data_IF_492536804811
#
_entry.id   IF_492536804811
#
_cell.length_a   1.000
_cell.length_b   1.000
_cell.length_c   1.000
_cell.angle_alpha   90.00
_cell.angle_beta   90.00
_cell.angle_gamma   90.00
#
_symmetry.space_group_name_H-M   'P 1'
#
loop_
_entity.id
_entity.type
_entity.pdbx_description
1 polymer ?
#
# COMPACT_ATOMS: atom_id res chain seq x y z
N UNK A 1 -41.36 -17.54 -17.31
CA UNK A 1 -39.90 -17.83 -17.36
C UNK A 1 -38.68 -16.56 -17.80
N UNK A 2 -39.33 -15.49 -18.38
CA UNK A 2 -38.53 -14.77 -18.67
C UNK A 2 -38.25 -13.92 -17.12
N UNK A 3 -38.80 -13.95 -16.23
CA UNK A 3 -39.08 -13.26 -14.54
C UNK A 3 -38.13 -14.30 -13.92
N UNK A 4 -37.37 -15.24 -14.11
CA UNK A 4 -36.69 -16.18 -13.36
C UNK A 4 -34.95 -16.20 -13.87
N UNK A 5 -35.19 -16.29 -15.59
CA UNK A 5 -34.23 -15.48 -16.55
C UNK A 5 -33.35 -14.18 -15.79
N UNK A 6 -34.24 -13.34 -15.71
CA UNK A 6 -34.04 -12.09 -15.26
C UNK A 6 -33.25 -12.18 -13.73
N UNK A 7 -33.93 -12.98 -13.06
CA UNK A 7 -33.59 -12.95 -11.43
C UNK A 7 -32.69 -13.85 -11.17
N UNK A 8 -31.75 -14.76 -12.03
CA UNK A 8 -30.80 -14.85 -12.08
C UNK A 8 -30.03 -14.82 -12.42
N UNK A 9 -29.76 -13.89 -13.48
CA UNK A 9 -28.58 -12.73 -13.92
C UNK A 9 -28.75 -11.41 -12.71
N UNK A 10 -29.59 -11.09 -12.10
CA UNK A 10 -29.48 -9.90 -11.04
C UNK A 10 -28.27 -10.60 -9.99
N UNK A 11 -28.83 -11.93 -9.36
CA UNK A 11 -28.47 -12.48 -8.31
C UNK A 11 -27.23 -12.66 -8.79
N UNK A 12 -26.21 -12.48 -10.02
CA UNK A 12 -25.15 -12.39 -10.42
C UNK A 12 -24.54 -11.31 -10.09
N UNK A 13 -25.20 -10.18 -10.58
CA UNK A 13 -24.52 -8.88 -10.95
C UNK A 13 -24.26 -8.62 -9.22
N UNK A 14 -25.63 -8.55 -8.42
CA UNK A 14 -25.43 -8.30 -6.59
C UNK A 14 -24.47 -9.15 -6.48
N UNK A 15 -24.10 -10.08 -6.50
CA UNK A 15 -22.83 -10.86 -6.21
C UNK A 15 -21.64 -10.81 -6.81
N UNK A 16 -21.32 -9.80 -7.51
CA UNK A 16 -20.16 -9.34 -8.12
C UNK A 16 -20.24 -7.52 -7.76
N UNK A 17 -21.33 -7.04 -7.05
CA UNK A 17 -20.88 -5.61 -6.75
C UNK A 17 -20.37 -5.83 -4.92
N UNK A 18 -20.71 -6.98 -4.40
CA UNK A 18 -20.43 -7.42 -2.76
C UNK A 18 -18.91 -7.61 -3.05
N UNK A 19 -18.80 -8.18 -3.82
CA UNK A 19 -17.16 -8.63 -4.51
C UNK A 19 -16.41 -7.20 -4.35
N UNK A 20 -16.88 -6.92 -5.64
CA UNK A 20 -16.29 -5.41 -5.54
C UNK A 20 -16.24 -3.96 -4.71
N UNK A 21 -17.11 -4.37 -3.86
CA UNK A 21 -17.06 -3.41 -2.55
C UNK A 21 -16.35 -3.80 -1.52
N UNK A 22 -15.69 -5.23 -1.38
CA UNK A 22 -15.39 -5.87 -0.39
C UNK A 22 -13.91 -5.77 -1.04
N UNK A 23 -13.36 -5.74 -2.04
CA UNK A 23 -11.87 -5.30 -2.66
C UNK A 23 -11.64 -4.17 -2.46
N UNK A 24 -12.46 -3.32 -2.76
CA UNK A 24 -11.97 -1.80 -2.54
C UNK A 24 -12.53 -1.33 -0.82
N UNK A 25 -13.17 -1.89 -0.27
CA UNK A 25 -12.81 -1.76 1.21
C UNK A 25 -11.78 -2.36 2.06
N UNK A 26 -11.44 -3.83 1.41
CA UNK A 26 -10.04 -4.16 1.85
C UNK A 26 -8.55 -3.41 1.16
N UNK A 27 -8.54 -2.63 -0.19
CA UNK A 27 -7.90 -2.07 -0.53
C UNK A 27 -7.74 -0.61 0.55
N UNK A 28 -8.87 0.02 0.79
CA UNK A 28 -9.03 1.18 1.81
C UNK A 28 -8.50 1.09 2.63
N UNK A 29 -8.53 -0.25 3.09
CA UNK A 29 -8.07 -0.22 4.64
C UNK A 29 -6.34 -0.94 4.65
N UNK A 30 -5.90 -0.42 3.60
CA UNK A 30 -4.46 -1.17 3.30
C UNK A 30 -4.20 -2.97 3.24
N UNK A 31 -5.19 -3.39 2.89
CA UNK A 31 -5.21 -5.15 3.09
C UNK A 31 -4.61 -5.68 1.80
N UNK A 32 -4.37 -4.57 0.84
CA UNK A 32 -4.23 -5.21 -0.80
C UNK A 32 -3.02 -3.68 -1.46
N UNK A 33 -2.27 -3.75 -2.39
CA UNK A 33 -1.36 -2.86 -3.00
C UNK A 33 -0.30 -2.83 -2.83
N UNK A 34 0.67 -1.77 -3.53
CA UNK A 34 1.58 -1.69 -2.63
C UNK A 34 2.32 -0.41 -2.28
N UNK A 35 3.31 -0.96 -2.07
CA UNK A 35 3.95 0.44 -0.78
C UNK A 35 5.29 0.47 -1.37
N UNK A 36 5.90 1.33 -1.83
CA UNK A 36 6.97 1.48 -2.00
C UNK A 36 8.10 2.75 -1.15
N UNK A 37 8.71 2.14 -0.55
CA UNK A 37 9.54 2.11 0.66
C UNK A 37 11.31 3.03 -0.27
N UNK A 38 11.41 4.64 0.03
CA UNK A 38 12.90 4.67 -0.23
C UNK A 38 13.63 4.82 1.16
N UNK A 39 14.39 4.19 1.48
CA UNK A 39 15.19 3.94 2.75
C UNK A 39 16.68 3.57 2.48
N UNK A 40 17.86 4.66 3.40
CA UNK A 40 19.43 4.03 3.61
C UNK A 40 19.46 2.34 3.84
N UNK A 41 20.42 1.85 3.47
CA UNK A 41 21.28 0.19 3.71
C UNK A 41 20.78 0.19 5.45
N UNK A 42 21.03 1.07 6.17
CA UNK A 42 20.76 0.55 7.64
C UNK A 42 19.52 0.62 8.18
N UNK A 43 18.87 1.94 7.65
CA UNK A 43 17.24 1.74 7.74
C UNK A 43 16.52 0.31 7.45
N UNK A 44 16.68 -0.22 6.31
CA UNK A 44 16.15 -1.50 6.13
C UNK A 44 15.91 -2.42 7.06
N UNK A 45 17.04 -3.27 7.56
CA UNK A 45 17.13 -4.37 8.48
C UNK A 45 16.82 -3.81 9.80
N UNK A 46 17.05 -2.62 9.98
CA UNK A 46 16.20 -1.89 11.71
C UNK A 46 15.04 -1.14 11.21
N UNK A 47 14.18 -1.12 10.47
CA UNK A 47 13.04 -0.09 10.31
C UNK A 47 12.00 -1.35 9.81
N UNK A 48 12.17 -1.06 8.18
CA UNK A 48 11.44 -1.55 7.08
C UNK A 48 11.07 -3.06 7.21
N UNK A 49 11.86 -4.15 7.55
CA UNK A 49 11.63 -5.31 7.65
C UNK A 49 10.73 -5.59 9.30
N UNK A 50 11.36 -5.32 10.22
CA UNK A 50 10.38 -5.35 11.08
C UNK A 50 9.12 -4.39 11.20
N UNK A 51 8.86 -3.47 10.15
CA UNK A 51 7.35 -3.11 10.50
C UNK A 51 6.55 -3.95 8.96
N UNK A 52 7.23 -4.54 7.71
CA UNK A 52 6.55 -5.46 7.45
C UNK A 52 6.42 -6.75 8.11
N UNK A 53 7.06 -7.10 9.04
CA UNK A 53 6.56 -8.37 9.97
C UNK A 53 5.28 -8.30 10.73
N UNK A 54 5.08 -6.61 11.51
CA UNK A 54 4.29 -6.34 12.27
C UNK A 54 2.87 -6.23 11.19
N UNK A 55 3.12 -5.88 10.22
CA UNK A 55 2.22 -5.60 9.11
C UNK A 55 1.23 -7.10 8.92
N UNK A 56 2.59 -7.99 8.89
CA UNK A 56 1.68 -9.36 8.37
C UNK A 56 1.91 -10.34 9.48
N UNK A 57 1.54 -10.06 11.43
CA UNK A 57 1.25 -10.78 12.23
C UNK A 57 -0.04 -10.80 12.11
N UNK A 58 -1.07 -10.04 11.92
CA UNK A 58 -2.50 -10.59 11.83
C UNK A 58 -2.64 -11.59 10.53
N UNK A 59 -3.62 -12.62 10.29
CA UNK A 59 -3.81 -12.98 9.32
C UNK A 59 -5.01 -12.55 8.65
N UNK A 60 -4.66 -11.04 8.25
CA UNK A 60 -4.88 -10.37 7.43
C UNK A 60 -3.92 -10.10 6.17
N UNK A 61 -4.60 -10.50 4.46
CA UNK A 61 -3.87 -9.75 3.60
C UNK A 61 -3.29 -8.32 3.88
N UNK A 62 -1.87 -7.87 3.60
CA UNK A 62 -1.23 -7.29 3.64
C UNK A 62 -0.69 -6.20 2.04
N UNK A 63 -0.12 -5.34 2.23
CA UNK A 63 0.49 -4.89 0.49
C UNK A 63 1.73 -4.92 0.81
N UNK A 64 2.10 -4.98 -0.85
CA UNK A 64 3.45 -5.97 -1.28
C UNK A 64 4.26 -4.73 -0.75
N UNK A 65 5.44 -4.56 0.08
CA UNK A 65 6.60 -3.51 0.05
C UNK A 65 7.62 -4.07 -0.93
N UNK A 66 8.06 -2.84 -1.37
CA UNK A 66 8.82 -2.39 -2.48
C UNK A 66 9.68 -1.48 -1.57
N UNK A 67 11.48 -2.13 -1.68
CA UNK A 67 12.48 -0.86 -1.29
C UNK A 67 13.42 -0.79 -1.94
N UNK A 68 13.83 0.58 -2.25
CA UNK A 68 14.53 1.18 -2.78
C UNK A 68 15.45 1.61 -1.84
N UNK A 69 16.43 1.21 -2.01
CA UNK A 69 17.96 2.13 -1.22
C UNK A 69 18.35 3.47 -2.01
N UNK A 70 18.22 4.14 -1.13
CA UNK A 70 18.45 5.24 -1.08
C UNK A 70 19.26 5.82 0.07
N UNK A 71 20.42 6.72 -0.92
CA UNK A 71 20.64 7.81 0.43
C UNK A 71 19.93 8.59 0.97
N UNK A 72 20.13 9.78 2.19
CA UNK A 72 19.46 10.31 2.97
C UNK A 72 18.65 11.46 1.96
N UNK A 73 19.23 12.40 1.57
CA UNK A 73 18.97 13.47 0.54
C UNK A 73 17.80 13.01 -0.66
N UNK A 74 18.39 11.75 -1.33
CA UNK A 74 17.37 11.17 -2.38
C UNK A 74 16.41 10.21 -2.41
N UNK A 75 16.27 10.13 -1.16
CA UNK A 75 14.92 9.80 -0.22
C UNK A 75 13.95 10.68 -0.21
N UNK A 76 14.45 12.05 -0.29
CA UNK A 76 13.52 13.28 0.13
C UNK A 76 13.47 13.70 -1.60
N UNK A 77 14.13 13.01 -2.59
CA UNK A 77 13.76 13.50 -4.10
C UNK A 77 12.92 12.53 -4.74
N UNK A 78 12.81 11.62 -4.45
CA UNK A 78 11.67 10.24 -4.87
C UNK A 78 11.15 10.23 -4.34
N UNK A 79 10.51 10.51 -3.11
CA UNK A 79 8.91 10.88 -2.61
C UNK A 79 8.52 12.31 -2.86
N UNK A 80 9.35 13.24 -3.26
CA UNK A 80 8.90 14.22 -3.63
C UNK A 80 8.35 14.35 -5.57
N UNK A 81 9.06 13.43 -5.66
CA UNK A 81 8.78 12.69 -7.68
C UNK A 81 7.63 11.70 -7.22
N UNK A 82 7.38 11.10 -6.56
CA UNK A 82 6.09 9.90 -6.39
C UNK A 82 6.81 8.58 -6.92
N UNK A 83 8.16 8.62 -6.69
CA UNK A 83 8.90 7.42 -7.19
C UNK A 83 8.50 6.35 -6.47
N UNK A 84 8.40 7.30 -4.51
CA UNK A 84 8.18 6.26 -3.56
C UNK A 84 6.95 6.91 -2.69
N UNK A 85 6.55 5.95 -2.09
CA UNK A 85 5.11 6.25 -1.31
C UNK A 85 5.50 6.74 0.30
N UNK A 86 7.04 6.51 0.79
CA UNK A 86 7.62 6.65 2.34
C UNK A 86 9.28 6.69 1.88
N UNK A 87 9.73 7.84 2.47
CA UNK A 87 11.00 7.73 2.36
C UNK A 87 11.25 7.97 4.32
N UNK A 88 12.87 6.72 4.37
CA UNK A 88 13.23 6.98 5.64
C UNK A 88 14.67 7.37 5.76
N UNK A 89 14.97 8.88 6.25
CA UNK A 89 15.79 9.84 6.22
C UNK A 89 16.56 9.73 7.69
N UNK A 90 17.68 10.34 7.68
CA UNK A 90 18.61 10.64 9.00
C UNK A 90 18.36 12.37 8.60
N UNK A 91 17.36 12.61 8.87
CA UNK A 91 17.32 14.04 9.02
C UNK A 91 17.65 14.91 9.93
N UNK A 92 18.42 15.95 10.57
CA UNK A 92 18.42 16.91 11.44
C UNK A 92 17.04 17.74 10.96
N UNK A 93 17.26 18.00 10.20
CA UNK A 93 16.34 18.70 9.64
C UNK A 93 15.50 18.40 7.90
N UNK A 94 14.43 18.06 7.91
CA UNK A 94 13.36 17.43 6.91
C UNK A 94 12.91 18.82 6.33
N UNK A 95 13.20 18.48 4.78
CA UNK A 95 12.54 19.10 3.90
C UNK A 95 11.01 19.91 4.59
N UNK A 96 10.98 21.31 4.27
CA UNK A 96 9.64 21.65 5.01
C UNK A 96 8.66 21.34 3.40
N UNK A 97 7.43 21.54 3.27
CA UNK A 97 6.75 21.54 2.90
C UNK A 97 6.35 22.85 1.55
N UNK A 98 7.20 24.01 2.16
CA UNK A 98 7.47 24.98 1.11
C UNK A 98 9.00 25.17 0.32
N UNK A 99 9.59 23.88 0.37
CA UNK A 99 11.27 23.58 -0.60
C UNK A 99 10.86 23.01 -1.27
#
# INVERSE_FOLDING_TARGET
DAAHLVLRHAEAVFAQLERADAELTGYLRGEAGEVRVGAFSTAVPALVVPAVRLLRAGDRPGPDVRVREAEAAQAYELLTAGEVDLALSLAAHAPTARD
#
